data_IF_261142468627
#
_entry.id   IF_261142468627
#
_cell.length_a   1.000
_cell.length_b   1.000
_cell.length_c   1.000
_cell.angle_alpha   90.00
_cell.angle_beta   90.00
_cell.angle_gamma   90.00
#
_symmetry.space_group_name_H-M   'P 1'
#
loop_
_entity.id
_entity.type
_entity.pdbx_description
1 polymer ?
#
# COMPACT_ATOMS: atom_id res chain seq x y z
N UNK A 1 8.92 -22.60 55.32
CA UNK A 1 8.20 -22.32 54.01
C UNK A 1 7.14 -23.32 54.18
N UNK A 2 5.53 -22.94 54.73
CA UNK A 2 5.14 -23.86 55.48
C UNK A 2 3.90 -23.92 53.56
N UNK A 3 3.39 -25.81 53.85
CA UNK A 3 2.68 -25.89 52.07
C UNK A 3 1.22 -24.30 52.20
N UNK A 4 1.00 -24.10 53.12
CA UNK A 4 -0.01 -23.14 53.33
C UNK A 4 0.17 -22.13 52.83
N UNK A 5 1.69 -21.51 53.43
CA UNK A 5 2.16 -20.18 52.70
C UNK A 5 2.59 -20.22 51.32
N UNK A 6 2.59 -21.99 50.69
CA UNK A 6 2.92 -22.22 49.11
C UNK A 6 1.77 -22.11 48.07
N UNK A 7 0.51 -22.47 49.00
CA UNK A 7 -0.67 -22.34 48.14
C UNK A 7 -0.85 -20.48 48.04
N UNK A 8 -1.06 -20.08 49.51
CA UNK A 8 -1.45 -18.66 49.28
C UNK A 8 -0.76 -17.72 48.23
N UNK A 9 0.60 -18.14 48.28
CA UNK A 9 1.89 -17.14 47.07
C UNK A 9 1.27 -17.77 45.85
N UNK A 10 1.06 -19.05 45.72
CA UNK A 10 0.48 -19.28 44.07
C UNK A 10 -0.67 -19.33 43.75
N UNK A 11 -1.76 -19.03 44.86
CA UNK A 11 -3.37 -17.72 44.76
C UNK A 11 -2.36 -16.70 44.28
N UNK A 12 -1.70 -15.85 45.20
CA UNK A 12 -1.96 -14.79 44.73
C UNK A 12 -1.19 -14.15 43.41
N UNK A 13 -0.18 -15.03 43.28
CA UNK A 13 0.68 -15.22 41.78
C UNK A 13 -0.72 -15.33 40.74
N UNK A 14 -1.09 -15.93 40.63
CA UNK A 14 -2.63 -16.56 39.80
C UNK A 14 -3.16 -15.17 39.65
N UNK A 15 -4.07 -14.85 40.77
CA UNK A 15 -4.62 -13.30 40.81
C UNK A 15 -4.01 -12.38 40.14
N UNK A 16 -2.76 -12.26 40.69
CA UNK A 16 -2.47 -10.81 39.68
C UNK A 16 -2.19 -11.31 38.42
N UNK A 17 -1.63 -12.51 37.75
CA UNK A 17 -1.28 -12.84 37.15
C UNK A 17 -2.84 -12.47 35.92
N UNK A 18 -4.16 -13.14 36.47
CA UNK A 18 -5.58 -12.99 35.62
C UNK A 18 -6.28 -11.62 35.65
N UNK A 19 -5.63 -10.67 36.64
CA UNK A 19 -5.71 -9.27 36.62
C UNK A 19 -5.17 -8.89 35.78
N UNK A 20 -3.38 -8.92 35.47
CA UNK A 20 -2.55 -8.41 34.43
C UNK A 20 -3.03 -8.52 32.95
N UNK A 21 -3.72 -10.21 32.81
CA UNK A 21 -4.01 -10.24 31.42
C UNK A 21 -5.53 -9.55 31.17
N UNK A 22 -6.00 -9.07 32.54
CA UNK A 22 -7.08 -7.59 31.65
C UNK A 22 -7.04 -6.65 31.24
N UNK A 23 -5.74 -5.67 31.26
CA UNK A 23 -4.98 -4.81 30.57
C UNK A 23 -5.03 -4.94 29.09
N UNK A 24 -5.90 -4.82 28.28
CA UNK A 24 -5.96 -5.01 26.98
C UNK A 24 -5.77 -4.15 25.50
N UNK A 25 -5.37 -2.65 26.14
CA UNK A 25 -4.56 -1.93 25.24
C UNK A 25 -3.13 -1.97 25.11
N UNK A 26 -3.06 -2.21 23.65
CA UNK A 26 -1.11 -2.41 23.25
C UNK A 26 -1.28 -1.26 22.10
N UNK A 27 0.09 -0.75 22.00
CA UNK A 27 0.55 0.18 21.33
C UNK A 27 0.89 -0.80 20.13
N UNK A 28 0.24 0.36 19.18
CA UNK A 28 0.59 -0.69 17.57
C UNK A 28 1.53 0.11 16.75
N UNK A 29 2.22 -0.23 16.35
CA UNK A 29 3.34 1.45 15.54
C UNK A 29 3.12 1.53 13.65
N UNK A 30 2.31 2.24 13.11
CA UNK A 30 2.56 1.69 12.32
C UNK A 30 3.10 2.80 11.31
N UNK A 31 4.27 2.62 9.61
CA UNK A 31 5.06 3.94 9.22
C UNK A 31 4.25 4.63 8.13
N UNK A 32 3.79 5.66 8.38
CA UNK A 32 3.21 6.81 7.31
C UNK A 32 3.96 7.98 7.17
N UNK A 33 3.99 7.59 5.47
CA UNK A 33 4.81 9.04 4.59
C UNK A 33 6.22 8.86 5.47
N UNK A 34 6.93 7.85 5.31
CA UNK A 34 8.35 8.03 6.20
C UNK A 34 8.38 8.10 7.96
N UNK A 35 7.63 8.14 8.89
CA UNK A 35 7.53 8.35 10.10
C UNK A 35 6.46 7.35 10.80
N UNK A 36 7.29 7.18 11.74
CA UNK A 36 6.66 5.88 12.52
C UNK A 36 5.75 6.89 13.59
N UNK A 37 4.15 6.15 13.50
CA UNK A 37 2.93 6.69 13.79
C UNK A 37 2.92 5.50 15.24
N UNK A 38 2.88 6.01 16.34
CA UNK A 38 2.14 4.71 17.39
C UNK A 38 0.66 5.11 17.82
N UNK A 39 -0.04 4.19 18.23
CA UNK A 39 -1.41 4.36 18.66
C UNK A 39 -1.87 3.41 19.55
N UNK A 40 -2.64 3.68 20.40
CA UNK A 40 -3.16 2.43 20.90
C UNK A 40 -4.64 1.54 20.40
N UNK A 41 -4.69 0.43 20.62
CA UNK A 41 -5.66 -0.75 19.71
C UNK A 41 -5.92 -1.55 21.23
N UNK A 42 -7.00 -1.73 21.02
CA UNK A 42 -7.75 -2.85 22.12
C UNK A 42 -7.73 -4.12 20.96
N UNK A 43 -7.51 -5.23 21.59
CA UNK A 43 -7.51 -7.00 21.01
C UNK A 43 -9.20 -6.85 21.81
N UNK A 44 -10.40 -6.19 22.65
CA UNK A 44 -11.42 -6.61 23.16
C UNK A 44 -12.48 -6.75 22.15
N UNK A 45 -13.01 -7.68 21.59
CA UNK A 45 -13.89 -7.71 20.76
C UNK A 45 -15.62 -6.81 20.71
N UNK A 46 -15.97 -5.82 19.74
CA UNK A 46 -16.85 -4.52 19.86
C UNK A 46 -16.42 -3.26 20.84
N UNK A 47 -14.98 -3.41 21.21
CA UNK A 47 -14.73 -2.15 21.95
C UNK A 47 -14.02 -1.33 21.19
N UNK A 48 -13.70 0.02 21.49
CA UNK A 48 -12.95 1.17 20.68
C UNK A 48 -11.63 1.39 21.77
N UNK A 49 -10.88 1.76 20.96
CA UNK A 49 -9.94 2.76 22.50
C UNK A 49 -10.48 4.19 21.66
N UNK A 50 -11.07 5.04 23.21
CA UNK A 50 -11.43 6.62 23.07
C UNK A 50 -10.13 7.15 24.33
N UNK A 51 -10.24 8.44 23.93
CA UNK A 51 -9.26 8.92 24.85
C UNK A 51 -10.04 9.95 25.91
N UNK A 52 -9.76 10.19 27.27
CA UNK A 52 -10.32 11.21 28.20
C UNK A 52 -9.75 12.14 27.84
N UNK A 53 -10.31 13.38 28.48
CA UNK A 53 -9.99 14.55 28.68
C UNK A 53 -8.07 15.17 29.02
N UNK A 54 -7.66 13.96 29.66
CA UNK A 54 -6.59 14.11 29.98
C UNK A 54 -5.51 13.29 28.74
N UNK A 55 -6.20 12.82 27.80
CA UNK A 55 -5.32 11.85 26.61
C UNK A 55 -5.02 10.94 27.26
N UNK A 56 -5.33 10.44 28.47
CA UNK A 56 -5.34 9.19 28.60
C UNK A 56 -6.52 7.81 27.60
N UNK A 57 -5.79 6.76 27.35
CA UNK A 57 -6.52 6.12 26.63
C UNK A 57 -7.04 4.84 27.48
N UNK A 58 -8.77 5.03 26.95
CA UNK A 58 -9.57 3.95 27.74
C UNK A 58 -10.14 2.82 26.58
N UNK A 59 -10.73 1.92 27.06
CA UNK A 59 -11.89 1.13 26.01
C UNK A 59 -13.00 1.14 26.41
N UNK A 60 -13.62 1.31 25.54
CA UNK A 60 -15.32 2.29 25.16
C UNK A 60 -15.91 1.03 24.44
N UNK A 61 -17.34 0.24 24.97
CA UNK A 61 -18.00 -0.38 24.36
C UNK A 61 -18.78 0.43 23.18
N UNK A 62 -18.89 -0.53 22.01
CA UNK A 62 -19.32 -0.18 20.68
C UNK A 62 -21.04 -0.17 21.06
N UNK A 63 -21.98 0.98 21.17
CA UNK A 63 -23.28 0.29 21.10
C UNK A 63 -23.84 -0.01 19.85
N UNK A 64 -25.30 -0.56 19.74
CA UNK A 64 -25.53 -1.44 18.67
C UNK A 64 -26.07 0.22 18.04
N UNK A 65 -26.28 0.97 18.45
CA UNK A 65 -26.32 2.14 17.72
C UNK A 65 -25.38 3.42 17.40
N UNK A 66 -24.77 2.83 17.84
CA UNK A 66 -22.74 3.30 16.78
C UNK A 66 -22.73 2.25 16.20
N UNK A 67 -23.03 1.55 16.43
CA UNK A 67 -22.38 0.12 15.09
C UNK A 67 -22.75 1.04 13.57
N UNK A 68 -24.14 0.43 14.29
CA UNK A 68 -25.04 0.99 12.95
C UNK A 68 -24.93 2.31 11.95
N UNK A 69 -24.52 3.69 12.61
CA UNK A 69 -24.17 4.68 12.62
C UNK A 69 -22.74 4.66 11.51
N UNK A 70 -21.45 3.65 12.16
CA UNK A 70 -20.21 3.29 11.84
C UNK A 70 -20.23 2.79 10.03
N UNK A 71 -21.64 1.51 10.14
CA UNK A 71 -21.80 0.76 9.27
C UNK A 71 -22.01 1.76 8.30
N UNK A 72 -23.16 2.77 8.20
CA UNK A 72 -23.32 3.78 7.74
C UNK A 72 -22.22 4.87 6.93
N UNK A 73 -21.60 5.67 7.88
CA UNK A 73 -20.37 5.94 8.00
C UNK A 73 -18.89 5.71 6.42
N UNK A 74 -19.66 4.16 6.31
CA UNK A 74 -18.31 3.40 5.80
C UNK A 74 -18.76 3.02 4.27
N UNK A 75 -20.22 3.04 4.43
CA UNK A 75 -20.93 2.56 3.28
C UNK A 75 -21.02 4.45 2.46
N UNK A 76 -21.14 5.78 2.95
CA UNK A 76 -20.96 6.87 2.57
C UNK A 76 -19.77 7.24 1.89
N UNK A 77 -18.70 7.12 2.95
CA UNK A 77 -17.14 7.47 2.93
C UNK A 77 -16.91 6.67 1.49
N UNK A 78 -17.30 5.28 1.35
CA UNK A 78 -16.96 4.44 -0.11
C UNK A 78 -17.81 5.32 -1.10
N UNK A 79 -19.03 5.39 -1.09
CA UNK A 79 -19.80 5.85 -1.97
C UNK A 79 -19.32 7.15 -2.46
N UNK A 80 -18.81 8.19 -1.79
CA UNK A 80 -17.57 9.92 -2.11
C UNK A 80 -16.61 9.24 -2.55
N UNK A 81 -15.58 8.53 -2.55
CA UNK A 81 -14.39 7.77 -3.04
C UNK A 81 -15.01 7.47 -4.18
N UNK A 82 -15.89 6.56 -4.70
CA UNK A 82 -16.47 6.05 -6.03
C UNK A 82 -16.70 6.94 -6.50
N UNK A 83 -17.60 8.33 -6.60
CA UNK A 83 -17.77 9.32 -6.59
C UNK A 83 -16.66 9.94 -7.81
N UNK A 84 -15.68 10.57 -6.55
CA UNK A 84 -14.63 10.64 -7.02
C UNK A 84 -13.42 10.23 -8.23
N UNK A 85 -13.44 9.07 -8.21
CA UNK A 85 -12.98 8.11 -8.57
C UNK A 85 -13.57 8.22 -10.54
N UNK A 86 -14.80 7.92 -10.40
CA UNK A 86 -16.23 8.34 -11.68
C UNK A 86 -15.92 9.59 -12.34
N UNK A 87 -15.95 10.70 -11.28
CA UNK A 87 -15.08 12.31 -11.89
C UNK A 87 -13.59 12.33 -12.54
N UNK A 88 -13.01 11.35 -12.33
CA UNK A 88 -11.41 11.30 -12.55
C UNK A 88 -11.35 10.68 -14.20
N UNK A 89 -12.26 9.50 -14.40
CA UNK A 89 -11.93 8.40 -15.45
C UNK A 89 -12.67 9.75 -16.29
N UNK A 90 -14.09 10.27 -16.15
CA UNK A 90 -15.08 11.34 -16.87
C UNK A 90 -14.52 12.03 -17.52
N UNK A 91 -13.44 12.75 -16.77
CA UNK A 91 -12.60 13.77 -17.45
C UNK A 91 -11.34 13.73 -18.14
N UNK A 92 -10.85 12.60 -17.59
CA UNK A 92 -9.56 11.53 -18.78
C UNK A 92 -10.26 11.30 -19.98
N UNK A 93 -11.78 10.62 -20.29
CA UNK A 93 -12.01 10.69 -20.91
C UNK A 93 -12.52 11.60 -22.30
N UNK A 94 -12.95 12.47 -21.78
CA UNK A 94 -13.73 14.01 -22.52
C UNK A 94 -12.05 14.44 -22.66
N UNK A 95 -11.29 14.33 -21.87
CA UNK A 95 -9.63 14.69 -22.59
C UNK A 95 -9.22 14.09 -23.98
N UNK A 96 -9.24 12.79 -23.88
CA UNK A 96 -8.76 11.93 -24.89
C UNK A 96 -9.61 11.89 -26.43
N UNK A 97 -11.29 12.30 -25.88
CA UNK A 97 -11.67 12.41 -27.24
C UNK A 97 -11.58 13.98 -27.61
N UNK A 98 -11.69 14.50 -27.01
CA UNK A 98 -11.53 16.39 -27.61
C UNK A 98 -9.60 15.91 -28.85
N UNK A 99 -8.72 15.11 -27.92
CA UNK A 99 -7.50 15.03 -28.26
C UNK A 99 -7.78 13.94 -30.08
N UNK A 100 -8.72 13.18 -30.14
CA UNK A 100 -8.97 12.06 -31.07
C UNK A 100 -9.31 12.97 -32.32
N UNK A 101 -10.59 14.05 -31.70
CA UNK A 101 -11.91 14.81 -32.26
C UNK A 101 -10.06 15.87 -33.39
N UNK A 102 -9.25 16.62 -32.58
CA UNK A 102 -8.24 17.44 -33.29
C UNK A 102 -7.71 16.56 -33.84
N UNK A 103 -7.35 15.05 -33.73
CA UNK A 103 -6.73 14.17 -35.07
C UNK A 103 -7.18 13.54 -36.09
N UNK A 104 -8.66 13.50 -36.04
CA UNK A 104 -9.38 13.59 -37.14
C UNK A 104 -9.61 11.77 -37.09
N UNK A 105 -9.18 11.30 -35.82
CA UNK A 105 -9.29 9.44 -35.49
C UNK A 105 -10.89 9.67 -34.55
N UNK A 106 -11.68 8.63 -35.68
CA UNK A 106 -12.87 8.42 -35.35
C UNK A 106 -12.78 6.96 -34.50
N UNK A 107 -13.98 7.02 -33.36
CA UNK A 107 -13.69 5.78 -32.25
C UNK A 107 -14.61 4.44 -32.96
N UNK A 108 -13.51 4.04 -33.15
CA UNK A 108 -14.09 2.60 -33.44
C UNK A 108 -14.86 2.15 -32.51
N UNK A 109 -16.41 1.95 -32.51
CA UNK A 109 -17.16 1.31 -31.99
C UNK A 109 -17.24 -0.23 -31.53
N UNK A 110 -16.69 -1.20 -32.62
CA UNK A 110 -16.67 -2.14 -32.44
C UNK A 110 -15.30 -2.80 -31.63
N UNK A 111 -14.23 -2.27 -31.34
CA UNK A 111 -12.87 -2.25 -30.45
C UNK A 111 -12.79 -1.61 -29.81
N UNK A 112 -13.56 -0.83 -28.61
CA UNK A 112 -13.14 -0.01 -27.49
C UNK A 112 -11.68 -0.14 -27.24
N UNK A 113 -11.05 1.09 -27.45
CA UNK A 113 -9.51 0.98 -26.78
C UNK A 113 -9.50 0.86 -25.23
N UNK A 114 -8.85 -0.34 -24.72
CA UNK A 114 -8.88 -0.80 -23.60
C UNK A 114 -7.51 0.34 -23.34
N UNK A 115 -8.28 0.94 -22.04
CA UNK A 115 -7.29 1.85 -21.42
C UNK A 115 -6.50 1.10 -20.77
N UNK A 116 -5.23 0.60 -21.20
CA UNK A 116 -3.93 0.54 -21.07
C UNK A 116 -3.14 1.44 -20.20
N UNK A 117 -3.76 1.32 -18.58
CA UNK A 117 -3.11 2.12 -17.94
C UNK A 117 -1.63 2.91 -18.16
N UNK A 118 -1.74 4.43 -18.61
CA UNK A 118 -0.80 5.01 -19.19
C UNK A 118 0.79 4.94 -18.30
N UNK A 119 0.63 4.37 -16.55
CA UNK A 119 1.66 4.06 -16.37
C UNK A 119 2.98 3.43 -16.08
N UNK A 120 2.87 2.13 -17.79
CA UNK A 120 3.59 1.69 -18.05
C UNK A 120 4.61 2.27 -19.52
N UNK A 121 4.38 3.07 -19.77
CA UNK A 121 4.85 4.26 -20.87
C UNK A 121 6.46 4.41 -20.41
N UNK A 122 6.65 4.57 -18.99
CA UNK A 122 7.88 5.42 -18.76
C UNK A 122 8.64 4.33 -18.49
N UNK A 123 8.74 2.57 -18.25
CA UNK A 123 9.01 1.45 -18.16
C UNK A 123 9.48 1.16 -19.75
N UNK A 124 8.80 1.00 -20.34
CA UNK A 124 9.20 0.94 -21.72
C UNK A 124 10.14 2.18 -22.26
N UNK A 125 9.88 2.77 -22.13
CA UNK A 125 11.23 4.07 -22.42
C UNK A 125 12.79 3.58 -22.18
N UNK A 126 12.51 3.15 -20.56
CA UNK A 126 13.80 2.81 -20.09
C UNK A 126 14.53 1.80 -20.57
N UNK A 127 13.35 0.81 -20.85
CA UNK A 127 13.65 -0.69 -21.45
C UNK A 127 14.15 -0.74 -22.78
N UNK A 128 13.77 -0.23 -23.66
CA UNK A 128 14.10 0.56 -25.05
C UNK A 128 15.47 1.19 -24.58
N UNK A 129 15.61 1.96 -23.71
CA UNK A 129 17.17 2.72 -23.88
C UNK A 129 18.65 2.01 -23.63
N UNK A 130 17.89 0.86 -22.73
CA UNK A 130 19.09 0.02 -21.86
C UNK A 130 18.72 -1.09 -23.20
N UNK A 131 18.38 -1.73 -23.48
CA UNK A 131 18.14 -2.88 -24.85
C UNK A 131 19.37 -1.94 -26.05
N UNK A 132 19.10 -1.02 -25.98
CA UNK A 132 20.16 0.09 -27.25
C UNK A 132 21.16 -0.35 -26.64
N UNK A 133 21.75 0.17 -25.45
CA UNK A 133 22.95 0.54 -25.07
C UNK A 133 23.66 -1.02 -24.75
N UNK A 134 22.87 -1.82 -24.35
CA UNK A 134 23.69 -3.22 -24.60
C UNK A 134 24.09 -3.79 -26.11
N UNK A 135 23.24 -3.61 -27.09
CA UNK A 135 23.17 -3.90 -28.34
C UNK A 135 24.57 -2.85 -28.87
N UNK A 136 24.58 -1.75 -28.35
CA UNK A 136 26.24 -0.74 -29.07
C UNK A 136 26.92 -1.32 -28.20
N UNK A 137 26.86 -2.12 -26.93
CA UNK A 137 28.07 -2.70 -26.32
C UNK A 137 28.12 -3.59 -26.77
N UNK A 138 27.49 -4.64 -27.27
CA UNK A 138 27.90 -5.70 -27.96
C UNK A 138 28.69 -5.43 -29.42
N UNK A 139 28.22 -4.65 -30.07
CA UNK A 139 28.49 -4.32 -31.39
C UNK A 139 30.26 -3.90 -31.11
N UNK A 140 30.31 -2.65 -30.36
CA UNK A 140 31.84 -2.48 -29.96
C UNK A 140 32.85 -3.51 -29.79
N UNK A 141 32.23 -4.48 -28.61
CA UNK A 141 33.03 -5.84 -28.32
C UNK A 141 33.32 -6.89 -30.09
N UNK A 142 32.13 -6.73 -30.85
CA UNK A 142 32.38 -7.24 -32.12
C UNK A 142 33.68 -6.55 -32.80
N UNK A 143 33.82 -5.40 -33.12
CA UNK A 143 34.63 -4.14 -33.93
C UNK A 143 35.62 -4.61 -32.99
N UNK A 144 36.09 -4.46 -31.58
CA UNK A 144 37.24 -4.53 -31.19
C UNK A 144 37.79 -6.33 -31.43
N UNK A 145 37.06 -6.79 -31.41
CA UNK A 145 37.48 -8.36 -31.78
C UNK A 145 38.32 -8.98 -32.84
N UNK A 146 37.41 -7.97 -34.05
CA UNK A 146 38.09 -7.82 -35.29
C UNK A 146 39.15 -6.84 -35.45
N UNK A 147 39.37 -6.08 -35.23
CA UNK A 147 40.64 -5.02 -35.42
C UNK A 147 41.77 -6.01 -34.08
N UNK A 148 41.56 -6.58 -33.31
CA UNK A 148 42.59 -7.47 -32.94
C UNK A 148 42.72 -8.84 -33.56
N UNK A 149 42.38 -9.54 -34.09
CA UNK A 149 42.57 -10.30 -35.41
C UNK A 149 43.07 -9.82 -36.57
N UNK A 150 42.69 -8.60 -37.11
CA UNK A 150 43.43 -7.75 -37.62
C UNK A 150 44.91 -7.62 -37.35
N UNK A 151 45.47 -6.81 -36.63
CA UNK A 151 46.24 -6.56 -35.74
C UNK A 151 47.05 -8.17 -36.29
N UNK A 152 46.86 -8.90 -35.52
CA UNK A 152 48.01 -10.75 -35.25
C UNK A 152 47.72 -11.04 -36.93
N UNK A 153 47.10 -10.65 -37.86
CA UNK A 153 47.48 -11.32 -39.38
C UNK A 153 48.39 -10.59 -39.90
N UNK A 154 48.73 -9.48 -39.69
CA UNK A 154 49.86 -8.91 -39.95
C UNK A 154 51.23 -8.58 -39.55
N UNK A 155 51.43 -9.43 -38.16
CA UNK A 155 52.42 -9.37 -37.39
C UNK A 155 53.69 -11.22 -37.83
N UNK A 156 52.36 -11.64 -38.83
CA UNK A 156 53.54 -12.77 -39.29
C UNK A 156 53.80 -12.98 -40.53
#
# INVERSE_FOLDING_TARGET
MTWKEYIDNAEKVLTEHENAINERLIKKSVVRDGKKITHWVTDKPNCRVQYDKNHNPREHIITPTERKRRELAQKLRGKVKRQGQMKNIQKQRLRSFKQRDMLGIDYNKEIPDIVRNRKKQTKMKKDIKTALLNSLKALKNKIAKFMNRKKKKKTV
#
